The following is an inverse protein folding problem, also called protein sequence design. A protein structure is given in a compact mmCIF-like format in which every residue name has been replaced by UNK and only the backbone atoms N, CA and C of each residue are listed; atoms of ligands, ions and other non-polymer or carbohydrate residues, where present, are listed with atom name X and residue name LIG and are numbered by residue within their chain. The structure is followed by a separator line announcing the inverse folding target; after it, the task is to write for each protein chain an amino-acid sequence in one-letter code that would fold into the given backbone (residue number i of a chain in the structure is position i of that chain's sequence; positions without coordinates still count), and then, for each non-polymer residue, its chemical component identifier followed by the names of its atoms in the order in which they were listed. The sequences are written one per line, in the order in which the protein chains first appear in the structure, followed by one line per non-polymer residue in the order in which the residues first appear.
data_IF_704809153167
#
_entry.id   IF_704809153167
#
_cell.length_a   1.000
_cell.length_b   1.000
_cell.length_c   1.000
_cell.angle_alpha   90.00
_cell.angle_beta   90.00
_cell.angle_gamma   90.00
#
_symmetry.space_group_name_H-M   'P 1'
#
loop_
_entity.id
_entity.type
_entity.pdbx_description
1 polymer ?
#
# COMPACT_ATOMS: atom_id res chain seq x y z
N UNK A 1 -28.82 27.74 36.12
CA UNK A 1 -29.27 26.87 35.19
C UNK A 1 -28.44 27.00 34.01
N UNK A 2 -28.72 25.29 33.74
CA UNK A 2 -26.97 24.85 33.16
C UNK A 2 -26.19 25.36 31.89
N UNK A 3 -25.24 26.06 31.65
CA UNK A 3 -25.01 25.79 30.54
C UNK A 3 -24.60 24.74 29.72
N UNK A 4 -25.44 24.20 29.14
CA UNK A 4 -24.98 23.42 27.79
C UNK A 4 -23.93 23.89 27.15
N UNK A 5 -22.23 23.81 27.35
CA UNK A 5 -21.32 23.56 26.68
C UNK A 5 -21.74 22.90 25.23
N UNK A 6 -21.47 23.55 24.27
CA UNK A 6 -21.75 23.26 22.99
C UNK A 6 -20.19 22.50 22.69
N UNK A 7 -20.40 21.13 22.46
CA UNK A 7 -19.49 20.29 22.61
C UNK A 7 -19.06 20.19 20.94
N UNK A 8 -18.24 21.21 20.19
CA UNK A 8 -18.01 20.96 18.91
C UNK A 8 -17.00 20.19 19.04
N UNK A 9 -17.77 19.34 17.89
CA UNK A 9 -17.20 18.19 17.37
C UNK A 9 -16.41 18.69 16.49
N UNK A 10 -14.79 18.58 16.64
CA UNK A 10 -13.54 19.03 15.88
C UNK A 10 -13.80 17.73 15.06
N UNK A 11 -13.74 17.86 13.97
CA UNK A 11 -13.77 16.61 12.59
C UNK A 11 -12.22 16.24 12.70
N UNK A 12 -11.98 15.18 13.71
CA UNK A 12 -10.45 14.89 13.13
C UNK A 12 -10.10 15.07 11.83
N UNK A 13 -8.85 15.47 11.77
CA UNK A 13 -7.35 15.72 10.85
C UNK A 13 -8.22 14.57 9.66
N UNK A 14 -8.48 14.14 8.94
CA UNK A 14 -9.04 13.34 7.78
C UNK A 14 -7.57 12.74 7.38
N UNK A 15 -6.95 12.17 7.90
CA UNK A 15 -6.00 10.85 7.55
C UNK A 15 -6.55 9.81 6.87
N UNK A 16 -6.48 9.51 5.30
CA UNK A 16 -7.00 8.78 4.49
C UNK A 16 -6.72 7.66 5.16
N UNK A 17 -7.54 6.99 5.73
CA UNK A 17 -7.60 5.42 6.04
C UNK A 17 -7.23 4.57 5.06
N UNK A 18 -6.64 3.40 5.01
CA UNK A 18 -6.43 2.47 4.07
C UNK A 18 -7.58 1.79 4.08
N UNK A 19 -8.86 1.61 3.29
CA UNK A 19 -10.13 0.67 3.61
C UNK A 19 -9.58 -0.81 3.93
N UNK A 20 -9.93 -1.62 4.38
CA UNK A 20 -9.98 -3.08 4.59
C UNK A 20 -9.62 -3.83 3.33
N UNK A 21 -10.46 -3.25 2.42
CA UNK A 21 -10.97 -3.83 0.87
C UNK A 21 -9.48 -4.02 0.31
N UNK A 22 -9.27 -2.44 0.55
CA UNK A 22 -8.23 -2.93 -0.30
C UNK A 22 -6.91 -3.71 0.06
N UNK A 23 -6.88 -3.97 1.00
CA UNK A 23 -5.93 -5.26 1.61
C UNK A 23 -6.92 -6.74 1.37
N UNK A 24 -7.58 -6.51 1.17
CA UNK A 24 -8.23 -8.08 0.77
C UNK A 24 -7.90 -7.97 -1.35
N UNK A 25 -8.39 -7.03 -1.54
CA UNK A 25 -7.89 -6.83 -2.64
C UNK A 25 -6.69 -7.14 -3.34
N UNK A 26 -5.91 -6.73 -2.46
CA UNK A 26 -3.79 -7.07 -2.78
C UNK A 26 -3.79 -8.26 -1.97
N UNK A 27 -4.21 -8.83 -1.57
CA UNK A 27 -4.57 -10.96 -0.94
C UNK A 27 -4.78 -11.40 -1.78
N UNK A 28 -6.44 -11.08 -2.53
CA UNK A 28 -7.12 -12.12 -3.83
C UNK A 28 -5.60 -11.76 -4.82
N UNK A 29 -5.15 -11.09 -5.37
CA UNK A 29 -4.62 -10.80 -6.35
C UNK A 29 -3.36 -11.50 -6.57
N UNK A 30 -2.71 -11.25 -5.14
CA UNK A 30 -1.69 -12.47 -4.60
C UNK A 30 -1.44 -13.43 -4.53
N UNK A 31 -2.89 -14.45 -4.35
CA UNK A 31 -2.94 -15.85 -4.41
C UNK A 31 -3.53 -15.84 -5.79
N UNK A 32 -4.24 -15.15 -6.62
CA UNK A 32 -4.09 -15.44 -8.10
C UNK A 32 -3.34 -15.62 -8.80
N UNK A 33 -2.14 -14.34 -8.48
CA UNK A 33 -0.66 -14.90 -9.06
C UNK A 33 0.41 -15.95 -9.13
N UNK A 34 -0.12 -16.38 -7.59
CA UNK A 34 0.69 -17.64 -7.58
C UNK A 34 0.22 -18.81 -7.76
N UNK A 35 -1.33 -19.02 -8.34
CA UNK A 35 -2.10 -19.71 -8.91
C UNK A 35 -2.04 -19.87 -10.42
N UNK A 36 -1.51 -18.84 -10.59
CA UNK A 36 -1.80 -18.44 -12.73
C UNK A 36 -0.26 -19.07 -12.79
N UNK A 37 1.09 -19.67 -12.10
CA UNK A 37 1.74 -20.20 -12.24
C UNK A 37 3.02 -19.30 -13.27
N UNK A 38 2.70 -18.92 -14.15
CA UNK A 38 2.60 -18.20 -15.29
C UNK A 38 2.28 -16.67 -15.91
N UNK A 39 1.94 -16.32 -14.68
CA UNK A 39 1.87 -14.83 -15.14
C UNK A 39 3.08 -13.57 -15.66
N UNK A 40 2.60 -13.28 -16.15
CA UNK A 40 3.58 -12.27 -17.10
C UNK A 40 4.35 -11.26 -16.35
N UNK A 41 5.81 -10.94 -16.50
CA UNK A 41 6.57 -10.15 -15.96
C UNK A 41 5.72 -9.14 -15.65
N UNK A 42 5.00 -8.83 -16.58
CA UNK A 42 4.26 -7.15 -16.05
C UNK A 42 3.19 -6.78 -15.26
N UNK A 43 2.62 -8.45 -15.28
CA UNK A 43 1.27 -8.24 -14.54
C UNK A 43 2.41 -8.49 -12.46
N UNK A 44 2.99 -9.35 -12.55
CA UNK A 44 3.53 -9.06 -11.49
C UNK A 44 4.88 -7.45 -11.02
N UNK A 45 4.97 -6.95 -12.13
CA UNK A 45 5.38 -5.61 -11.78
C UNK A 45 3.81 -4.79 -10.85
N UNK A 46 3.13 -4.78 -11.75
CA UNK A 46 2.08 -3.91 -11.86
C UNK A 46 1.24 -4.46 -10.09
N UNK A 47 1.14 -5.74 -10.03
CA UNK A 47 0.68 -6.30 -8.49
C UNK A 47 1.92 -5.76 -7.62
N UNK A 48 3.31 -5.64 -8.14
CA UNK A 48 4.67 -4.95 -6.91
C UNK A 48 3.94 -3.48 -6.50
N UNK A 49 3.51 -3.01 -7.55
CA UNK A 49 3.82 -1.39 -7.73
C UNK A 49 2.14 -1.04 -6.92
N UNK A 50 0.96 -2.10 -6.56
CA UNK A 50 0.09 -1.58 -6.42
C UNK A 50 0.35 -1.77 -4.73
N UNK A 51 1.32 -2.73 -4.59
CA UNK A 51 1.76 -3.67 -3.21
C UNK A 51 2.56 -2.53 -2.55
N UNK A 52 3.41 -1.79 -2.95
CA UNK A 52 4.22 -0.39 -2.46
C UNK A 52 3.30 0.72 -2.12
N UNK A 53 2.42 1.05 -3.14
CA UNK A 53 1.70 2.23 -2.85
C UNK A 53 1.07 1.76 -1.84
N UNK A 54 0.10 0.81 -1.48
CA UNK A 54 -0.76 0.37 0.09
C UNK A 54 0.11 0.71 1.06
N UNK A 55 1.27 0.17 1.27
CA UNK A 55 2.36 0.02 2.33
C UNK A 55 2.74 1.73 2.09
N UNK A 56 3.06 2.45 1.43
CA UNK A 56 3.59 3.82 1.37
C UNK A 56 1.87 4.41 2.07
N UNK A 57 0.80 4.06 1.82
CA UNK A 57 -0.13 4.87 2.45
C UNK A 57 -0.80 4.63 3.50
N UNK A 58 -0.29 3.05 4.02
CA UNK A 58 -0.49 2.39 5.68
C UNK A 58 0.77 3.48 6.31
N UNK A 59 1.87 3.45 5.84
CA UNK A 59 2.85 4.35 6.27
C UNK A 59 2.48 5.86 6.62
N UNK A 60 1.62 6.46 5.80
CA UNK A 60 1.25 7.81 5.59
C UNK A 60 0.48 7.87 7.06
N UNK A 61 0.07 7.07 7.13
CA UNK A 61 -1.46 6.84 8.26
C UNK A 61 -0.84 6.99 10.14
N UNK A 62 0.41 6.20 9.67
CA UNK A 62 1.16 6.40 11.10
C UNK A 62 2.73 6.50 10.91
N UNK A 63 3.05 7.84 10.59
CA UNK A 63 4.57 8.71 9.92
C UNK A 63 5.72 8.08 10.82
N UNK A 64 5.16 7.75 12.27
CA UNK A 64 6.23 7.49 13.59
C UNK A 64 6.60 6.34 13.51
N UNK A 65 5.40 5.65 13.02
CA UNK A 65 5.88 3.89 13.00
C UNK A 65 6.98 3.62 11.85
N UNK A 66 8.10 2.85 12.60
CA UNK A 66 9.56 2.75 11.73
C UNK A 66 9.31 2.05 11.38
N UNK A 67 8.20 0.28 11.75
CA UNK A 67 7.96 -0.59 10.99
C UNK A 67 7.36 -0.31 9.67
N UNK A 68 6.36 0.14 9.61
CA UNK A 68 5.67 0.85 8.52
C UNK A 68 6.33 1.68 7.48
N UNK A 69 7.71 2.27 8.15
CA UNK A 69 8.52 3.40 6.96
C UNK A 69 9.20 2.52 6.01
N UNK A 70 9.60 0.94 7.29
CA UNK A 70 10.49 0.42 6.68
C UNK A 70 9.74 -0.65 5.85
N UNK A 71 8.49 -1.02 5.85
CA UNK A 71 7.98 -1.96 4.86
C UNK A 71 7.80 -1.23 3.72
N UNK A 72 7.05 0.44 3.62
CA UNK A 72 7.24 0.75 2.57
C UNK A 72 8.21 0.93 2.01
N UNK A 73 9.43 1.17 1.98
CA UNK A 73 10.36 1.78 1.90
C UNK A 73 11.09 0.20 0.61
N UNK A 74 11.01 -1.13 1.65
CA UNK A 74 11.08 -2.50 1.02
C UNK A 74 10.32 -2.67 -0.21
N UNK A 75 9.37 -1.79 0.04
CA UNK A 75 8.17 -2.68 -0.94
C UNK A 75 8.64 -1.37 -2.23
N UNK A 76 9.13 -0.36 -2.16
CA UNK A 76 9.39 0.56 -3.20
C UNK A 76 10.81 0.15 -4.05
N UNK A 77 11.80 -0.86 -3.31
CA UNK A 77 13.27 -1.70 -3.56
C UNK A 77 12.79 -2.02 -4.33
N UNK A 78 11.66 -3.19 -4.21
CA UNK A 78 11.20 -4.14 -5.10
C UNK A 78 11.02 -4.19 -6.13
N UNK A 79 9.61 -3.01 -6.26
CA UNK A 79 9.46 -2.80 -7.80
C UNK A 79 10.52 -2.07 -8.35
N UNK A 80 11.76 -1.07 -8.03
CA UNK A 80 12.69 -0.42 -8.64
C UNK A 80 13.77 -1.63 -9.35
N UNK A 81 13.86 -2.70 -8.23
CA UNK A 81 14.48 -3.70 -8.55
C UNK A 81 13.84 -4.50 -9.64
N UNK A 82 12.30 -5.09 -9.60
CA UNK A 82 11.36 -5.82 -11.20
C UNK A 82 11.95 -4.72 -12.20
N UNK A 83 11.59 -3.06 -12.12
CA UNK A 83 11.54 -2.81 -13.21
C UNK A 83 13.05 -2.55 -13.98
N UNK A 84 14.24 -2.42 -13.58
CA UNK A 84 15.53 -2.92 -14.02
C UNK A 84 15.56 -4.33 -14.31
N UNK A 85 15.21 -5.16 -13.92
CA UNK A 85 15.23 -6.64 -14.61
C UNK A 85 14.13 -6.57 -15.94
N UNK A 86 12.96 -5.52 -15.71
CA UNK A 86 12.24 -5.80 -16.83
C UNK A 86 12.37 -5.06 -18.11
N UNK A 87 13.31 -3.58 -17.87
CA UNK A 87 14.32 -3.00 -18.46
C UNK A 87 15.71 -3.88 -19.52
N UNK A 88 16.27 -4.90 -18.34
CA UNK A 88 17.04 -5.24 -19.06
C UNK A 88 16.94 -6.93 -19.91
N UNK A 89 15.40 -7.22 -19.54
CA UNK A 89 15.39 -8.81 -20.25
C UNK A 89 14.46 -8.16 -21.87
N UNK A 90 15.04 -6.80 -22.14
CA UNK A 90 14.15 -6.80 -23.20
C UNK A 90 15.56 -6.16 -24.57
N UNK A 91 16.78 -6.26 -24.24
CA UNK A 91 17.73 -5.95 -24.65
C UNK A 91 17.96 -7.37 -25.58
#
# INVERSE_FOLDING_TARGET
MAETRDRQHIPEPNTARVEISKVSELIQEASDLIHARTAPASAVLAFHERKAALFEALAAEEPENADRQAVAKSAREQVEYLRAMAERGCR
#
